data_IF_545387976487
#
_entry.id   IF_545387976487
#
_cell.length_a   1.000
_cell.length_b   1.000
_cell.length_c   1.000
_cell.angle_alpha   90.00
_cell.angle_beta   90.00
_cell.angle_gamma   90.00
#
_symmetry.space_group_name_H-M   'P 1'
#
loop_
_entity.id
_entity.type
_entity.pdbx_description
1 polymer ?
#
# COMPACT_ATOMS: atom_id res chain seq x y z
N UNK A 1 -4.44 27.84 10.00
CA UNK A 1 -6.08 27.69 10.34
C UNK A 1 -6.31 28.81 11.34
N UNK A 2 -7.71 29.15 11.10
CA UNK A 2 -8.38 30.27 11.87
C UNK A 2 -9.17 30.54 13.24
N UNK A 3 -8.22 30.97 14.01
CA UNK A 3 -8.63 30.49 16.01
C UNK A 3 -9.75 31.67 15.82
N UNK A 4 -11.06 30.99 16.86
CA UNK A 4 -11.77 31.53 17.08
C UNK A 4 -12.02 31.19 18.71
N UNK A 5 -12.60 32.39 19.34
CA UNK A 5 -12.75 32.21 20.84
C UNK A 5 -14.30 32.42 20.91
N UNK A 6 -14.94 31.52 21.45
CA UNK A 6 -16.70 32.00 22.20
C UNK A 6 -16.52 31.59 23.65
N UNK A 7 -17.54 32.09 24.29
CA UNK A 7 -17.84 31.48 25.55
C UNK A 7 -19.28 30.04 24.97
N UNK A 8 -18.65 29.67 26.43
CA UNK A 8 -19.95 28.22 26.66
C UNK A 8 -21.59 29.35 27.07
N UNK A 9 -22.43 29.54 26.55
CA UNK A 9 -23.82 29.65 27.08
C UNK A 9 -24.83 28.86 27.62
N UNK A 10 -25.08 28.83 29.25
CA UNK A 10 -26.43 27.95 29.37
C UNK A 10 -27.20 28.10 29.01
N UNK A 11 -27.99 27.04 28.72
CA UNK A 11 -29.91 27.31 27.84
C UNK A 11 -30.29 26.27 28.79
N UNK A 12 -31.34 26.60 29.79
CA UNK A 12 -32.13 25.98 30.45
C UNK A 12 -32.26 24.34 30.30
N UNK A 13 -32.74 23.69 31.35
CA UNK A 13 -32.56 22.25 31.01
C UNK A 13 -31.51 21.47 31.10
N UNK A 14 -30.40 21.82 31.69
CA UNK A 14 -28.90 21.31 31.78
C UNK A 14 -27.57 21.59 30.00
N UNK A 15 -28.28 22.46 29.24
CA UNK A 15 -28.08 22.57 27.59
C UNK A 15 -27.18 23.68 27.96
N UNK A 16 -26.24 23.35 26.99
CA UNK A 16 -24.91 24.41 26.95
C UNK A 16 -24.99 24.69 24.95
N UNK A 17 -24.70 25.57 24.68
CA UNK A 17 -24.45 26.49 23.34
C UNK A 17 -23.49 27.38 23.23
N UNK A 18 -22.88 27.32 22.32
CA UNK A 18 -21.70 27.78 21.77
C UNK A 18 -21.86 28.09 19.71
N UNK A 19 -21.36 29.56 19.70
CA UNK A 19 -21.77 30.07 18.58
C UNK A 19 -21.18 30.14 17.77
N UNK A 20 -20.79 29.40 16.47
CA UNK A 20 -20.29 28.84 15.57
C UNK A 20 -19.61 30.09 14.62
N UNK A 21 -18.56 30.40 14.13
CA UNK A 21 -18.23 31.44 13.50
C UNK A 21 -18.82 31.43 11.91
N UNK A 22 -19.52 32.84 11.89
CA UNK A 22 -20.41 32.92 10.59
C UNK A 22 -19.31 32.95 9.06
N UNK A 23 -18.20 33.54 9.27
CA UNK A 23 -17.45 32.83 7.79
C UNK A 23 -17.25 31.31 7.52
N UNK A 24 -17.53 30.57 9.21
CA UNK A 24 -17.51 29.02 8.39
C UNK A 24 -18.95 28.73 8.44
N UNK A 25 -20.05 29.00 8.65
CA UNK A 25 -21.51 28.69 8.50
C UNK A 25 -21.75 29.33 6.75
N UNK A 26 -21.33 30.76 6.46
CA UNK A 26 -21.44 30.85 5.36
C UNK A 26 -20.77 29.80 3.84
N UNK A 27 -19.64 29.47 4.20
CA UNK A 27 -18.78 28.51 3.47
C UNK A 27 -19.11 27.46 3.20
N UNK A 28 -19.76 26.68 4.49
CA UNK A 28 -20.29 25.19 4.57
C UNK A 28 -21.73 25.78 3.89
N UNK A 29 -22.32 26.68 3.55
CA UNK A 29 -23.53 26.61 2.84
C UNK A 29 -24.89 26.30 4.46
N UNK A 30 -24.37 26.71 5.65
CA UNK A 30 -25.09 26.36 6.68
C UNK A 30 -26.18 27.59 7.16
N UNK A 31 -27.66 27.00 7.24
CA UNK A 31 -28.51 27.97 6.93
C UNK A 31 -29.21 28.10 8.80
N UNK A 32 -30.05 28.61 9.30
CA UNK A 32 -30.86 28.87 10.00
C UNK A 32 -31.45 27.23 9.90
N UNK A 33 -31.69 25.99 11.19
CA UNK A 33 -32.24 24.97 11.10
C UNK A 33 -31.33 23.97 10.81
N UNK A 34 -30.41 24.16 10.05
CA UNK A 34 -29.67 22.98 9.54
C UNK A 34 -28.69 22.18 10.62
N UNK A 35 -28.86 21.16 10.62
CA UNK A 35 -28.46 20.39 11.12
C UNK A 35 -26.37 20.03 11.32
N UNK A 36 -25.92 19.83 12.35
CA UNK A 36 -24.65 19.41 12.05
C UNK A 36 -24.31 18.16 12.99
N UNK A 37 -23.53 17.15 12.85
CA UNK A 37 -22.64 16.26 13.60
C UNK A 37 -22.00 16.67 14.20
N UNK A 38 -21.50 16.33 15.87
CA UNK A 38 -20.89 16.41 16.28
C UNK A 38 -20.45 15.44 16.66
N UNK A 39 -18.09 15.35 16.81
CA UNK A 39 -17.56 13.94 17.21
C UNK A 39 -16.60 14.73 18.30
N UNK A 40 -16.67 13.86 19.13
CA UNK A 40 -16.09 14.15 20.50
C UNK A 40 -14.53 13.25 19.73
N UNK A 41 -13.58 13.47 19.49
CA UNK A 41 -12.35 13.17 19.36
C UNK A 41 -11.55 12.68 20.49
N UNK A 42 -10.58 11.44 20.30
CA UNK A 42 -9.90 11.09 21.67
C UNK A 42 -8.79 12.19 22.49
N UNK A 43 -9.06 13.40 22.25
CA UNK A 43 -7.89 14.49 22.74
C UNK A 43 -9.32 15.20 23.55
N UNK A 44 -10.00 14.98 23.67
CA UNK A 44 -11.46 15.73 24.00
C UNK A 44 -11.66 16.66 23.02
N UNK A 45 -11.44 17.17 22.19
CA UNK A 45 -11.87 18.20 21.35
C UNK A 45 -12.96 17.76 20.81
N UNK A 46 -14.24 18.70 20.09
CA UNK A 46 -14.89 19.21 19.79
C UNK A 46 -14.97 19.62 18.28
N UNK A 47 -15.45 17.74 17.21
CA UNK A 47 -15.23 18.91 15.63
C UNK A 47 -16.70 18.67 15.29
N UNK A 48 -17.28 19.78 15.04
CA UNK A 48 -18.62 20.25 13.93
C UNK A 48 -18.39 20.27 12.52
N UNK A 49 -19.50 19.17 12.32
CA UNK A 49 -19.29 18.46 10.76
C UNK A 49 -20.57 18.84 10.00
N UNK A 50 -20.44 19.67 8.96
CA UNK A 50 -22.15 20.40 7.92
C UNK A 50 -23.29 18.46 8.10
N UNK A 51 -23.78 18.27 8.26
CA UNK A 51 -24.92 17.30 8.28
C UNK A 51 -25.18 16.77 6.48
N UNK A 52 -25.50 17.86 5.85
CA UNK A 52 -25.60 17.83 4.21
C UNK A 52 -24.08 17.79 3.81
N UNK A 53 -23.12 17.10 2.78
CA UNK A 53 -21.89 17.76 2.32
C UNK A 53 -22.20 18.59 1.43
N UNK A 54 -21.51 19.15 1.74
CA UNK A 54 -21.53 20.66 0.16
C UNK A 54 -20.33 19.42 -0.36
N UNK A 55 -21.13 18.89 -1.21
CA UNK A 55 -20.18 17.53 -2.46
C UNK A 55 -19.54 18.37 -3.41
N UNK A 56 -19.75 19.21 -3.47
CA UNK A 56 -19.40 20.40 -4.88
C UNK A 56 -17.89 21.28 -4.52
N UNK A 57 -16.95 20.75 -3.77
CA UNK A 57 -15.42 20.36 -4.40
C UNK A 57 -15.33 19.66 -5.55
N UNK A 58 -15.76 19.87 -6.84
CA UNK A 58 -15.53 19.02 -7.84
C UNK A 58 -13.57 18.60 -7.65
N UNK A 59 -13.47 17.13 -7.26
CA UNK A 59 -12.36 16.17 -7.04
C UNK A 59 -11.92 16.08 -8.50
N UNK A 60 -11.85 17.44 -9.17
CA UNK A 60 -11.83 17.01 -10.71
C UNK A 60 -10.42 17.83 -10.94
N UNK A 61 -9.14 17.29 -11.63
CA UNK A 61 -8.16 17.88 -12.11
C UNK A 61 -7.81 17.74 -13.41
N UNK A 62 -6.86 18.53 -14.33
CA UNK A 62 -6.96 18.49 -15.62
C UNK A 62 -5.15 18.39 -15.42
N UNK A 63 -4.61 17.60 -16.03
CA UNK A 63 -2.94 17.68 -16.38
C UNK A 63 -2.73 17.70 -17.66
N UNK A 64 -1.79 18.88 -18.33
CA UNK A 64 -1.09 19.08 -19.18
C UNK A 64 0.12 17.94 -19.46
N UNK A 65 0.27 17.36 -20.48
CA UNK A 65 1.36 16.45 -20.38
C UNK A 65 1.70 16.23 -22.07
N UNK A 66 2.76 15.94 -22.18
CA UNK A 66 4.00 15.90 -23.83
C UNK A 66 3.49 14.61 -23.82
N UNK A 67 3.44 14.07 -25.54
CA UNK A 67 3.23 12.46 -26.20
C UNK A 67 4.10 11.70 -25.91
N UNK A 68 5.55 12.25 -25.21
CA UNK A 68 6.73 11.18 -24.80
C UNK A 68 6.91 11.20 -23.49
N UNK A 69 6.03 11.76 -22.63
CA UNK A 69 6.10 12.16 -21.24
C UNK A 69 5.50 10.62 -20.32
N UNK A 70 5.78 9.59 -20.97
CA UNK A 70 4.76 8.37 -20.95
C UNK A 70 4.62 8.03 -19.16
N UNK A 71 6.15 7.60 -18.53
CA UNK A 71 6.37 7.47 -17.28
C UNK A 71 6.25 8.21 -16.20
N UNK A 72 6.26 9.75 -16.63
CA UNK A 72 6.01 11.08 -15.80
C UNK A 72 4.82 11.09 -15.81
N UNK A 73 3.88 10.97 -17.17
CA UNK A 73 2.02 10.84 -16.74
C UNK A 73 2.01 9.71 -15.79
N UNK A 74 2.40 8.30 -16.37
CA UNK A 74 2.11 7.26 -15.01
C UNK A 74 2.25 7.97 -13.74
N UNK A 75 3.46 8.77 -13.14
CA UNK A 75 3.91 9.36 -12.15
C UNK A 75 2.40 10.22 -11.14
N UNK A 76 2.18 10.88 -12.47
CA UNK A 76 1.14 11.83 -11.93
C UNK A 76 -0.24 11.68 -11.46
N UNK A 77 -0.96 10.36 -13.04
CA UNK A 77 -2.10 9.33 -12.71
C UNK A 77 -2.15 9.07 -11.29
N UNK A 78 -0.99 7.96 -11.11
CA UNK A 78 -0.49 7.67 -9.63
C UNK A 78 -0.91 8.69 -8.36
N UNK A 79 -0.04 9.55 -8.33
CA UNK A 79 -0.30 10.94 -7.43
C UNK A 79 -1.43 11.65 -6.93
N UNK A 80 -2.36 11.48 -8.29
CA UNK A 80 -3.68 11.95 -8.26
C UNK A 80 -4.48 11.40 -7.70
N UNK A 81 -4.40 9.89 -7.94
CA UNK A 81 -4.98 9.00 -7.80
C UNK A 81 -4.93 8.96 -5.95
N UNK A 82 -3.84 8.59 -5.71
CA UNK A 82 -3.40 8.27 -4.46
C UNK A 82 -3.65 9.85 -3.54
N UNK A 83 -3.37 10.80 -3.87
CA UNK A 83 -4.26 11.86 -3.37
C UNK A 83 -6.19 11.93 -2.73
N UNK A 84 -6.57 11.01 -3.52
CA UNK A 84 -8.07 11.22 -3.72
C UNK A 84 -8.92 12.04 -4.42
N UNK A 85 -8.00 11.92 -5.69
CA UNK A 85 -8.78 12.91 -6.69
C UNK A 85 -10.03 11.56 -7.38
N UNK A 86 -10.59 12.24 -7.41
CA UNK A 86 -12.47 11.28 -8.34
C UNK A 86 -12.33 11.35 -9.82
N UNK A 87 -12.14 12.22 -10.62
CA UNK A 87 -11.69 12.64 -11.62
C UNK A 87 -10.48 13.32 -12.11
N UNK A 88 -9.51 12.36 -12.54
CA UNK A 88 -8.45 12.97 -13.77
C UNK A 88 -8.42 13.13 -15.24
N UNK A 89 -8.70 14.26 -15.83
CA UNK A 89 -8.27 14.77 -16.88
C UNK A 89 -7.16 14.92 -17.58
N UNK A 90 -6.63 14.22 -18.53
CA UNK A 90 -5.03 14.38 -18.96
C UNK A 90 -5.07 14.88 -20.77
N UNK A 91 -5.06 15.83 -20.81
CA UNK A 91 -4.63 16.46 -22.14
C UNK A 91 -2.96 16.48 -22.47
N UNK A 92 -3.00 15.97 -23.60
CA UNK A 92 -1.95 15.14 -24.34
C UNK A 92 -1.28 15.94 -25.36
N UNK A 93 -0.27 17.06 -25.11
CA UNK A 93 0.40 18.01 -26.37
C UNK A 93 1.03 16.86 -27.02
N UNK A 94 0.63 17.17 -28.33
CA UNK A 94 1.33 16.22 -29.44
C UNK A 94 1.22 14.99 -29.08
N UNK A 95 0.01 14.50 -29.53
CA UNK A 95 0.38 12.84 -29.34
C UNK A 95 0.60 12.12 -30.14
N UNK A 96 1.59 11.04 -29.45
CA UNK A 96 1.81 9.66 -30.33
C UNK A 96 1.13 8.44 -30.16
N UNK A 97 1.48 7.95 -31.42
CA UNK A 97 0.36 6.78 -31.94
C UNK A 97 0.16 5.92 -30.35
N UNK A 98 -0.76 5.64 -30.34
CA UNK A 98 -1.11 4.81 -28.62
C UNK A 98 -0.94 4.75 -27.51
N UNK A 99 -0.56 6.09 -27.16
CA UNK A 99 -0.27 6.85 -25.82
C UNK A 99 -1.30 6.92 -24.74
N UNK A 100 -1.80 7.27 -25.37
CA UNK A 100 -3.32 7.13 -24.57
C UNK A 100 -4.03 5.68 -24.15
N UNK A 101 -4.13 4.89 -24.95
CA UNK A 101 -4.20 3.66 -25.35
C UNK A 101 -3.51 2.75 -24.43
N UNK A 102 -2.08 3.00 -24.15
CA UNK A 102 -1.07 2.67 -23.10
C UNK A 102 -0.96 2.88 -21.84
N UNK A 103 -1.34 4.22 -21.77
CA UNK A 103 -2.22 4.99 -20.51
C UNK A 103 -3.33 3.89 -19.78
N UNK A 104 -3.82 3.44 -20.89
CA UNK A 104 -4.91 3.02 -20.22
C UNK A 104 -4.95 1.76 -19.69
N UNK A 105 -4.36 0.63 -20.96
CA UNK A 105 -4.24 -0.40 -20.44
C UNK A 105 -3.49 -0.58 -18.60
N UNK A 106 -1.82 -0.01 -18.40
CA UNK A 106 -1.23 0.40 -17.69
C UNK A 106 -2.31 0.74 -16.46
N UNK A 107 -3.11 1.89 -16.21
CA UNK A 107 -3.91 2.52 -15.28
C UNK A 107 -4.87 1.13 -14.86
N UNK A 108 -5.79 0.36 -16.35
CA UNK A 108 -6.69 -0.74 -15.51
C UNK A 108 -6.31 -1.62 -14.52
N UNK A 109 -4.81 -1.98 -15.11
CA UNK A 109 -3.90 -3.10 -14.21
C UNK A 109 -3.58 -3.12 -13.20
N UNK A 110 -3.33 -0.92 -12.76
CA UNK A 110 -2.49 -1.31 -11.27
C UNK A 110 -3.43 -0.39 -10.64
N UNK A 111 -4.17 0.06 -11.17
CA UNK A 111 -5.34 1.19 -10.20
C UNK A 111 -6.84 0.33 -9.63
N UNK A 112 -6.80 0.40 -8.96
CA UNK A 112 -8.60 -0.33 -8.43
C UNK A 112 -9.86 0.39 -8.64
N UNK A 113 -10.68 0.33 -9.24
CA UNK A 113 -11.79 1.22 -9.49
C UNK A 113 -11.66 2.38 -10.18
N UNK A 114 -10.61 3.03 -10.98
CA UNK A 114 -10.32 3.52 -12.13
C UNK A 114 -11.08 2.86 -13.25
N UNK A 115 -12.00 3.71 -13.78
CA UNK A 115 -12.40 3.43 -15.38
C UNK A 115 -11.94 4.92 -16.46
N UNK A 116 -11.57 4.33 -17.55
CA UNK A 116 -11.95 5.58 -18.72
C UNK A 116 -13.51 5.81 -18.88
N UNK A 117 -13.50 6.99 -18.97
CA UNK A 117 -14.79 7.31 -19.42
C UNK A 117 -14.57 8.40 -20.51
N UNK A 118 -13.78 8.83 -20.91
CA UNK A 118 -13.34 9.56 -22.26
C UNK A 118 -11.73 9.24 -23.00
N UNK A 119 -11.88 8.55 -24.07
CA UNK A 119 -10.36 8.59 -24.79
C UNK A 119 -10.40 9.02 -26.35
N UNK A 120 -9.25 9.88 -26.68
CA UNK A 120 -8.86 10.16 -27.57
C UNK A 120 -7.71 10.21 -28.14
N UNK A 121 -6.94 11.37 -29.08
CA UNK A 121 -5.79 11.01 -29.13
C UNK A 121 -5.09 12.20 -28.63
N UNK A 122 -5.54 12.68 -27.93
CA UNK A 122 -5.51 14.45 -27.37
C UNK A 122 -5.95 14.05 -25.45
N UNK A 123 -7.00 13.30 -25.38
CA UNK A 123 -7.61 12.91 -24.20
C UNK A 123 -7.95 12.11 -23.45
N UNK A 124 -7.49 11.99 -22.27
CA UNK A 124 -8.19 10.57 -21.64
C UNK A 124 -8.74 11.31 -19.89
N UNK A 125 -9.64 10.78 -19.99
CA UNK A 125 -10.72 11.22 -18.80
C UNK A 125 -10.55 10.05 -17.85
N UNK A 126 -10.00 9.63 -16.77
CA UNK A 126 -10.10 8.88 -15.62
C UNK A 126 -11.65 9.16 -14.70
N UNK A 127 -11.70 8.12 -14.34
CA UNK A 127 -12.88 8.62 -12.89
C UNK A 127 -12.88 7.40 -11.95
N UNK A 128 -12.58 7.43 -10.77
CA UNK A 128 -12.86 6.63 -9.61
C UNK A 128 -14.27 5.95 -9.34
N UNK A 129 -14.90 5.09 -9.98
CA UNK A 129 -15.76 4.90 -9.85
C UNK A 129 -16.32 4.01 -8.27
N UNK A 130 -15.03 3.42 -7.59
CA UNK A 130 -15.16 2.41 -6.77
C UNK A 130 -15.43 3.07 -5.40
N UNK A 131 -16.79 2.54 -4.73
CA UNK A 131 -16.54 3.39 -3.10
C UNK A 131 -15.61 2.57 -2.29
N UNK A 132 -15.01 3.35 -2.13
CA UNK A 132 -13.75 2.56 -0.94
C UNK A 132 -14.22 2.30 -0.05
N UNK A 133 -15.21 2.14 0.19
CA UNK A 133 -15.65 1.73 1.72
C UNK A 133 -15.91 0.20 1.49
N UNK A 134 -16.29 -0.59 0.49
CA UNK A 134 -16.52 -1.50 0.02
C UNK A 134 -15.60 -2.44 -0.28
N UNK A 135 -14.18 -2.45 -0.10
CA UNK A 135 -13.15 -3.29 0.33
C UNK A 135 -12.30 -2.02 1.43
N UNK A 136 -12.28 -2.69 2.77
CA UNK A 136 -12.21 -2.00 4.13
C UNK A 136 -10.51 -2.34 3.84
N UNK A 137 -9.89 -1.72 4.83
CA UNK A 137 -8.26 -1.82 4.79
C UNK A 137 -7.85 -2.87 6.02
N UNK A 138 -8.36 -3.58 6.64
CA UNK A 138 -7.97 -5.17 7.28
C UNK A 138 -8.50 -6.21 5.74
N UNK A 139 -9.20 -5.83 4.85
CA UNK A 139 -9.81 -6.80 4.00
C UNK A 139 -8.09 -6.77 3.03
N UNK A 140 -8.02 -5.33 2.95
CA UNK A 140 -6.61 -4.62 1.83
C UNK A 140 -5.76 -5.63 1.67
N UNK A 141 -5.40 -5.29 3.34
CA UNK A 141 -4.20 -6.09 3.80
C UNK A 141 -3.76 -6.81 3.88
N UNK A 142 -4.90 -7.65 3.86
CA UNK A 142 -4.79 -9.00 3.94
C UNK A 142 -4.92 -9.79 2.76
N UNK A 143 -5.34 -9.30 1.56
CA UNK A 143 -4.79 -9.62 0.22
C UNK A 143 -3.64 -9.36 -0.17
N UNK A 144 -3.57 -8.38 0.12
CA UNK A 144 -1.93 -7.67 0.07
C UNK A 144 -0.74 -8.56 -0.11
N UNK A 145 -0.65 -8.96 2.04
CA UNK A 145 0.16 -10.01 2.78
C UNK A 145 0.20 -10.90 2.15
N UNK A 146 -1.33 -11.68 1.51
CA UNK A 146 -1.51 -13.48 1.01
C UNK A 146 -0.60 -12.93 -0.33
N UNK A 147 -0.94 -12.30 -1.20
CA UNK A 147 -0.55 -11.85 -2.92
C UNK A 147 1.03 -12.34 -2.33
N UNK A 148 2.10 -11.81 -1.64
CA UNK A 148 3.35 -11.61 -1.44
C UNK A 148 3.56 -12.81 -1.08
N UNK A 149 2.66 -13.65 -0.15
CA UNK A 149 3.20 -14.93 0.65
C UNK A 149 3.19 -15.85 -0.65
N UNK A 150 2.03 -15.77 -1.65
CA UNK A 150 2.05 -16.84 -2.51
C UNK A 150 3.07 -16.84 -3.38
N UNK A 151 3.43 -15.71 -3.76
CA UNK A 151 4.57 -14.75 -4.67
C UNK A 151 6.25 -15.40 -4.31
N UNK A 152 6.38 -15.93 -2.83
CA UNK A 152 7.48 -16.40 -2.26
C UNK A 152 7.52 -17.76 -2.46
N UNK A 153 6.25 -18.87 -2.29
CA UNK A 153 5.86 -19.88 -2.38
C UNK A 153 5.83 -20.44 -4.04
N UNK A 154 5.13 -20.09 -4.59
CA UNK A 154 5.89 -19.85 -5.96
C UNK A 154 7.20 -19.82 -6.11
N UNK A 155 7.85 -19.35 -6.29
CA UNK A 155 9.65 -18.99 -6.15
C UNK A 155 10.08 -20.13 -5.57
N UNK A 156 9.54 -20.52 -4.63
CA UNK A 156 10.28 -21.75 -4.28
C UNK A 156 9.90 -22.88 -4.87
N UNK A 157 8.65 -22.94 -5.44
CA UNK A 157 7.82 -24.47 -6.19
C UNK A 157 8.72 -24.28 -7.90
N UNK A 158 8.79 -23.16 -8.40
CA UNK A 158 9.12 -22.78 -9.37
C UNK A 158 11.10 -23.29 -9.30
N UNK A 159 12.07 -23.36 -8.32
CA UNK A 159 13.36 -23.86 -8.21
C UNK A 159 13.08 -25.16 -7.97
N UNK A 160 12.17 -25.64 -7.05
CA UNK A 160 12.23 -27.08 -7.08
C UNK A 160 11.90 -27.93 -8.08
N UNK A 161 10.82 -27.23 -9.32
CA UNK A 161 10.07 -27.75 -10.12
C UNK A 161 11.27 -27.52 -11.63
N UNK A 162 11.98 -26.47 -11.60
CA UNK A 162 12.80 -26.06 -12.63
C UNK A 162 11.81 -25.24 -13.57
N UNK A 163 10.74 -24.47 -13.01
CA UNK A 163 9.63 -24.23 -13.83
C UNK A 163 9.94 -22.59 -14.13
N UNK A 164 10.04 -22.24 -15.29
CA UNK A 164 10.14 -20.88 -15.05
C UNK A 164 9.00 -20.20 -15.76
N UNK A 165 7.92 -20.80 -15.80
CA UNK A 165 6.85 -20.31 -16.23
C UNK A 165 5.75 -19.67 -15.19
N UNK A 166 6.32 -20.73 -13.95
CA UNK A 166 5.77 -20.07 -12.83
C UNK A 166 6.18 -18.88 -12.13
N UNK A 167 7.63 -18.61 -12.72
CA UNK A 167 8.19 -16.93 -12.31
C UNK A 167 7.36 -15.57 -13.07
N UNK A 168 7.50 -16.21 -14.54
CA UNK A 168 6.30 -15.58 -14.91
C UNK A 168 5.19 -14.54 -14.63
N UNK A 169 4.77 -15.98 -14.12
CA UNK A 169 2.75 -15.47 -13.15
C UNK A 169 3.74 -14.38 -12.12
N UNK A 170 4.91 -15.03 -11.31
CA UNK A 170 5.09 -14.41 -9.91
C UNK A 170 5.80 -13.05 -10.57
N UNK A 171 5.91 -12.67 -11.60
CA UNK A 171 6.65 -11.21 -12.26
C UNK A 171 5.49 -10.77 -12.56
N UNK A 172 4.67 -11.25 -13.06
CA UNK A 172 3.20 -10.41 -13.44
C UNK A 172 2.24 -9.94 -12.25
N UNK A 173 2.22 -11.08 -11.32
CA UNK A 173 1.51 -10.82 -9.86
C UNK A 173 1.98 -9.35 -9.01
N UNK A 174 2.89 -8.55 -9.50
CA UNK A 174 3.73 -7.75 -8.51
C UNK A 174 3.13 -6.97 -8.90
N UNK A 175 2.07 -6.07 -10.12
CA UNK A 175 1.25 -5.41 -10.30
C UNK A 175 -0.18 -5.17 -9.66
N UNK A 176 -0.08 -6.75 -8.74
CA UNK A 176 -1.81 -6.83 -8.35
C UNK A 176 -0.79 -6.26 -6.33
N UNK A 177 0.42 -6.35 -6.16
CA UNK A 177 0.82 -6.02 -4.99
C UNK A 177 0.54 -4.35 -5.03
N UNK A 178 1.38 -3.72 -5.79
CA UNK A 178 0.98 -2.58 -6.55
C UNK A 178 -0.30 -2.01 -6.35
N UNK A 179 -1.41 -2.43 -6.82
CA UNK A 179 -2.88 -2.35 -6.77
C UNK A 179 -3.38 -2.18 -5.48
N UNK A 180 -3.33 -2.98 -4.66
CA UNK A 180 -3.69 -2.81 -3.35
C UNK A 180 -2.47 -2.10 -1.99
N UNK A 181 -1.42 -1.45 -2.62
CA UNK A 181 -0.60 -1.02 -2.04
C UNK A 181 -1.44 0.79 -2.38
N UNK A 182 -1.49 1.02 -3.39
CA UNK A 182 -2.09 2.32 -4.01
C UNK A 182 -3.49 2.55 -3.11
N UNK A 183 -4.09 1.64 -3.79
CA UNK A 183 -5.53 1.49 -2.73
C UNK A 183 -5.87 1.75 -1.56
N UNK A 184 -4.97 1.40 -0.52
CA UNK A 184 -4.80 1.47 0.84
C UNK A 184 -4.50 2.78 1.14
N UNK A 185 -3.40 2.76 0.63
CA UNK A 185 -3.07 4.24 0.16
C UNK A 185 -3.66 5.76 0.32
N UNK A 186 -4.28 5.52 -0.56
CA UNK A 186 -5.61 6.33 -1.08
C UNK A 186 -6.58 6.28 -0.04
N UNK A 187 -6.82 4.85 0.54
CA UNK A 187 -8.07 5.03 1.62
C UNK A 187 -7.58 5.53 2.68
N UNK A 188 -6.12 5.72 3.18
CA UNK A 188 -5.43 6.32 3.92
C UNK A 188 -5.86 7.91 4.17
N UNK A 189 -5.38 8.57 3.01
CA UNK A 189 -5.53 9.48 2.87
C UNK A 189 -6.72 10.28 2.93
N UNK A 190 -7.39 9.97 2.11
CA UNK A 190 -9.09 10.04 1.59
C UNK A 190 -9.93 10.40 3.53
N UNK A 191 -9.01 9.09 4.54
CA UNK A 191 -9.92 9.60 5.90
C UNK A 191 -8.77 10.82 6.39
N UNK A 192 -7.48 10.68 6.08
CA UNK A 192 -6.50 12.08 6.96
C UNK A 192 -7.22 13.62 6.06
N UNK A 193 -7.48 13.45 4.90
CA UNK A 193 -8.18 14.72 4.56
C UNK A 193 -9.54 14.56 4.78
N UNK A 194 -10.28 13.83 5.58
CA UNK A 194 -11.68 14.18 6.33
C UNK A 194 -12.63 13.35 5.33
N UNK A 195 -12.73 12.75 4.29
CA UNK A 195 -13.57 12.66 3.78
C UNK A 195 -14.01 11.29 3.79
N UNK A 196 -13.31 10.01 4.32
CA UNK A 196 -14.00 8.85 4.68
C UNK A 196 -13.64 9.04 6.36
N UNK A 197 -14.57 8.29 7.11
CA UNK A 197 -14.52 8.07 8.28
C UNK A 197 -13.82 6.88 8.74
N UNK A 198 -12.79 6.67 9.70
CA UNK A 198 -12.30 6.42 10.45
C UNK A 198 -12.75 4.80 10.59
N UNK A 199 -13.67 4.50 11.00
CA UNK A 199 -14.85 3.71 11.38
C UNK A 199 -15.16 2.95 9.83
N UNK A 200 -15.60 3.88 8.50
CA UNK A 200 -15.89 3.27 7.17
C UNK A 200 -14.60 2.20 6.55
N UNK A 201 -12.95 2.72 6.72
CA UNK A 201 -12.02 1.76 6.37
C UNK A 201 -12.01 0.86 7.55
N UNK A 202 -12.13 1.38 8.69
CA UNK A 202 -12.04 0.18 9.42
C UNK A 202 -10.75 0.14 10.25
N UNK A 203 -10.63 1.53 10.70
CA UNK A 203 -9.25 2.10 11.65
C UNK A 203 -9.58 2.48 13.07
N UNK A 204 -8.64 1.97 14.14
CA UNK A 204 -9.50 3.07 15.22
C UNK A 204 -9.27 4.36 15.52
N UNK A 205 -7.89 4.42 14.85
CA UNK A 205 -7.60 6.11 15.34
C UNK A 205 -6.83 6.67 13.51
N UNK A 206 -6.18 7.79 13.71
CA UNK A 206 -5.39 8.63 12.73
C UNK A 206 -3.85 8.14 13.12
N UNK A 207 -3.26 8.24 14.41
CA UNK A 207 -2.06 7.54 14.87
C UNK A 207 -2.45 5.90 14.20
N UNK A 208 -3.35 5.13 14.42
CA UNK A 208 -3.24 3.59 13.92
C UNK A 208 -3.35 3.90 12.20
N UNK A 209 -3.86 4.60 11.45
CA UNK A 209 -4.14 5.20 9.69
C UNK A 209 -2.43 5.40 9.50
N UNK A 210 -1.68 5.88 10.05
CA UNK A 210 -0.33 6.39 9.54
C UNK A 210 0.54 4.83 10.22
N UNK A 211 0.85 4.30 10.59
CA UNK A 211 1.34 2.94 10.81
C UNK A 211 0.89 2.02 10.32
N UNK A 212 -0.43 1.83 9.79
CA UNK A 212 -1.20 1.01 8.76
C UNK A 212 -0.85 1.16 7.38
N UNK A 213 -0.43 2.54 6.92
CA UNK A 213 0.01 3.07 5.74
C UNK A 213 1.57 2.14 5.41
N UNK A 214 2.62 2.41 6.36
CA UNK A 214 4.12 2.18 6.58
C UNK A 214 3.81 0.13 6.83
N UNK A 215 2.93 -0.42 7.09
CA UNK A 215 2.62 -1.71 7.66
C UNK A 215 2.57 -2.45 5.78
N UNK A 216 1.54 -1.38 5.12
CA UNK A 216 1.12 -1.31 4.03
C UNK A 216 2.62 -1.63 2.79
N UNK A 217 3.00 -0.16 3.43
CA UNK A 217 4.27 -0.49 2.27
C UNK A 217 5.19 -1.21 2.64
N UNK A 218 5.45 -1.72 4.03
CA UNK A 218 6.94 -3.12 3.60
C UNK A 218 5.86 -4.27 3.16
N UNK A 219 4.42 -4.46 2.79
CA UNK A 219 4.20 -5.66 2.57
C UNK A 219 4.46 -5.60 0.86
N UNK A 220 4.64 -4.02 0.61
CA UNK A 220 4.70 -3.66 -1.31
C UNK A 220 6.06 -4.65 -1.23
N UNK A 221 7.26 -3.67 -0.68
CA UNK A 221 8.49 -3.95 -0.51
C UNK A 221 9.22 -5.20 -0.47
N UNK A 222 8.11 -5.73 0.26
CA UNK A 222 8.46 -7.43 0.25
C UNK A 222 7.97 -8.09 -1.24
N UNK A 223 6.63 -7.69 -1.87
CA UNK A 223 6.57 -8.22 -2.99
C UNK A 223 7.48 -7.82 -4.29
N UNK A 224 7.66 -6.84 -3.98
CA UNK A 224 8.98 -5.50 -4.90
C UNK A 224 9.94 -6.35 -4.79
N UNK A 225 10.82 -6.99 -3.43
CA UNK A 225 11.87 -8.31 -3.46
C UNK A 225 11.54 -9.34 -3.72
N UNK A 226 10.57 -10.29 -3.57
CA UNK A 226 9.82 -11.45 -4.37
C UNK A 226 9.49 -11.22 -6.02
N UNK A 227 9.59 -10.05 -6.72
CA UNK A 227 9.54 -9.93 -7.88
C UNK A 227 10.70 -9.94 -8.18
N UNK A 228 12.20 -9.06 -7.55
CA UNK A 228 13.30 -9.31 -8.39
C UNK A 228 13.88 -10.81 -8.19
N UNK A 229 13.58 -11.36 -7.37
CA UNK A 229 14.19 -12.46 -7.27
C UNK A 229 13.98 -13.73 -7.86
N UNK A 230 12.01 -13.22 -8.53
CA UNK A 230 11.99 -14.03 -9.45
C UNK A 230 12.56 -13.80 -11.19
N UNK A 231 12.85 -12.48 -11.28
CA UNK A 231 13.23 -11.76 -12.21
C UNK A 231 14.74 -12.24 -12.38
N UNK A 232 15.41 -12.56 -11.37
CA UNK A 232 16.80 -12.94 -11.75
C UNK A 232 16.99 -14.39 -11.82
N UNK A 233 15.99 -14.71 -11.31
CA UNK A 233 16.41 -16.71 -11.51
C UNK A 233 15.68 -16.85 -12.80
N UNK A 234 15.08 -16.49 -13.33
CA UNK A 234 14.24 -16.44 -14.99
C UNK A 234 15.35 -15.61 -15.60
N UNK A 235 16.15 -14.84 -15.34
CA UNK A 235 17.08 -14.18 -16.59
C UNK A 235 18.22 -15.40 -16.42
N UNK A 236 18.76 -15.63 -15.38
CA UNK A 236 19.55 -17.02 -14.72
C UNK A 236 19.23 -18.09 -15.62
N UNK A 237 18.08 -18.62 -15.54
CA UNK A 237 17.79 -20.06 -16.82
C UNK A 237 17.57 -19.32 -18.06
N UNK A 238 17.60 -17.55 -18.20
CA UNK A 238 17.35 -17.82 -19.66
C UNK A 238 19.30 -18.03 -20.59
N UNK A 239 19.61 -17.63 -19.35
CA UNK A 239 21.31 -17.91 -19.57
C UNK A 239 22.01 -19.09 -19.30
N UNK A 240 21.59 -19.86 -18.33
CA UNK A 240 22.08 -21.49 -17.68
C UNK A 240 20.82 -22.40 -18.10
N UNK A 241 19.68 -22.53 -18.94
CA UNK A 241 18.61 -23.36 -18.71
C UNK A 241 18.06 -24.46 -17.53
N UNK A 242 18.70 -23.33 -16.33
CA UNK A 242 18.24 -24.32 -14.85
C UNK A 242 17.93 -22.80 -14.04
N UNK A 243 17.46 -23.30 -13.07
CA UNK A 243 16.71 -21.90 -12.19
C UNK A 243 17.89 -21.59 -11.28
N UNK A 244 18.35 -22.39 -10.70
CA UNK A 244 19.81 -22.01 -10.00
C UNK A 244 21.04 -22.99 -9.87
N UNK A 245 22.19 -22.66 -9.75
CA UNK A 245 23.05 -23.35 -9.45
C UNK A 245 23.47 -24.75 -9.12
N UNK A 246 23.25 -25.68 -9.32
CA UNK A 246 23.34 -27.31 -8.96
C UNK A 246 24.03 -26.95 -7.76
N UNK A 247 25.31 -26.20 -7.21
CA UNK A 247 26.23 -26.31 -5.96
C UNK A 247 25.50 -25.44 -4.86
N UNK A 248 24.78 -24.29 -4.98
CA UNK A 248 23.64 -23.61 -3.99
C UNK A 248 22.36 -23.98 -4.36
N UNK A 249 22.05 -24.71 -5.28
CA UNK A 249 20.21 -24.71 -5.44
C UNK A 249 19.70 -25.56 -4.22
N UNK A 250 19.98 -26.77 -3.20
CA UNK A 250 19.89 -26.80 -2.16
C UNK A 250 19.14 -26.09 -1.48
N UNK A 251 21.03 -25.77 -0.43
CA UNK A 251 21.29 -24.15 0.53
C UNK A 251 19.57 -23.10 0.05
N UNK A 252 19.76 -22.68 -1.27
CA UNK A 252 19.32 -21.65 -1.83
C UNK A 252 17.50 -22.01 -1.65
N UNK A 253 16.82 -23.42 -1.82
CA UNK A 253 16.03 -23.67 -1.59
C UNK A 253 15.62 -23.50 -0.07
N UNK A 254 16.40 -24.49 0.43
CA UNK A 254 16.12 -24.39 1.97
C UNK A 254 16.06 -23.22 3.15
N UNK A 255 16.99 -22.47 2.75
CA UNK A 255 16.85 -20.57 3.09
C UNK A 255 15.49 -20.31 2.42
N UNK A 256 15.10 -20.31 1.38
CA UNK A 256 14.08 -19.75 0.53
C UNK A 256 12.57 -20.22 1.35
N UNK A 257 12.46 -21.66 1.92
CA UNK A 257 11.53 -22.24 3.16
C UNK A 257 11.43 -21.56 4.05
N UNK A 258 12.22 -21.51 4.81
CA UNK A 258 12.77 -21.03 6.21
C UNK A 258 12.41 -19.26 6.02
N UNK A 259 12.54 -18.62 5.33
CA UNK A 259 12.04 -16.84 4.74
C UNK A 259 10.58 -17.04 4.92
N UNK A 260 10.11 -18.06 4.07
CA UNK A 260 8.17 -18.49 3.84
C UNK A 260 7.96 -18.65 5.17
N UNK A 261 8.54 -19.35 5.54
CA UNK A 261 8.12 -19.90 7.24
C UNK A 261 8.00 -18.33 7.87
N UNK A 262 9.08 -17.80 8.04
CA UNK A 262 9.55 -16.61 8.63
C UNK A 262 8.35 -15.63 8.11
N UNK A 263 7.81 -15.42 7.05
CA UNK A 263 6.98 -14.42 6.46
C UNK A 263 5.50 -14.53 6.51
N UNK A 264 4.89 -16.05 7.21
CA UNK A 264 4.13 -16.71 7.61
C UNK A 264 3.61 -16.18 8.94
N UNK A 265 4.84 -16.91 9.89
CA UNK A 265 4.84 -16.48 11.11
C UNK A 265 4.32 -14.79 11.64
N UNK A 266 5.45 -14.33 10.85
CA UNK A 266 5.29 -12.71 11.13
C UNK A 266 4.11 -11.60 10.83
N UNK A 267 3.38 -12.60 9.32
CA UNK A 267 1.98 -12.16 9.05
C UNK A 267 1.02 -12.65 9.96
N UNK A 268 0.85 -13.38 10.41
CA UNK A 268 0.14 -13.95 11.48
C UNK A 268 0.56 -12.83 12.57
N UNK A 269 1.33 -12.35 13.07
CA UNK A 269 1.30 -11.71 14.42
C UNK A 269 1.16 -10.27 13.70
N UNK A 270 1.23 -9.77 12.66
CA UNK A 270 0.62 -8.42 12.29
C UNK A 270 -1.18 -8.35 11.72
N UNK A 271 -1.55 -9.87 11.73
CA UNK A 271 -2.64 -9.42 11.26
C UNK A 271 -3.52 -10.07 12.81
N UNK A 272 -3.09 -10.64 13.73
CA UNK A 272 -3.86 -11.06 15.03
C UNK A 272 -3.06 -10.16 16.11
N UNK A 273 -2.29 -9.21 15.80
CA UNK A 273 -1.47 -8.12 16.75
C UNK A 273 -1.51 -8.85 18.22
N UNK A 274 -1.17 -10.19 18.37
CA UNK A 274 -0.68 -10.74 19.45
C UNK A 274 1.37 -10.91 19.40
N UNK A 275 1.13 -10.30 20.24
CA UNK A 275 2.30 -9.70 20.29
C UNK A 275 3.53 -10.38 21.18
N UNK A 276 3.41 -11.63 22.18
CA UNK A 276 3.78 -12.12 23.08
C UNK A 276 5.25 -12.61 22.31
N UNK A 277 5.45 -13.49 21.11
CA UNK A 277 6.62 -13.94 20.54
C UNK A 277 7.31 -13.31 19.55
N UNK A 278 7.10 -11.76 19.38
CA UNK A 278 7.62 -10.90 18.75
C UNK A 278 9.71 -10.58 18.70
N UNK A 279 9.67 -10.59 20.15
CA UNK A 279 11.32 -10.65 20.52
C UNK A 279 11.90 -11.86 19.74
N UNK A 280 11.03 -12.90 20.17
CA UNK A 280 11.72 -14.50 19.91
C UNK A 280 11.31 -14.79 18.15
N UNK A 281 10.59 -13.81 17.90
CA UNK A 281 10.60 -13.89 15.99
C UNK A 281 11.48 -13.15 15.35
N UNK A 282 11.85 -12.03 16.15
CA UNK A 282 12.68 -11.01 15.58
C UNK A 282 14.60 -11.72 15.28
N UNK A 283 14.50 -12.15 16.72
CA UNK A 283 15.81 -13.39 16.88
C UNK A 283 16.04 -14.28 16.23
N UNK A 284 15.14 -14.60 15.78
CA UNK A 284 14.53 -16.03 14.23
C UNK A 284 15.02 -15.32 13.22
N UNK A 285 14.40 -14.74 12.75
CA UNK A 285 14.65 -13.73 11.26
C UNK A 285 16.17 -13.02 11.42
N UNK A 286 17.15 -12.70 12.14
CA UNK A 286 18.38 -11.79 12.61
C UNK A 286 19.16 -13.90 12.11
N UNK A 287 18.75 -14.62 12.96
CA UNK A 287 19.82 -15.72 12.30
C UNK A 287 19.20 -16.56 11.01
N UNK A 288 18.35 -16.30 10.37
CA UNK A 288 17.98 -16.47 9.07
C UNK A 288 18.65 -15.65 8.27
N UNK A 289 19.02 -14.21 8.30
CA UNK A 289 19.54 -13.34 7.89
C UNK A 289 21.39 -13.89 7.44
N UNK A 290 21.87 -14.68 9.08
CA UNK A 290 22.96 -15.07 8.97
C UNK A 290 23.33 -16.20 7.81
N UNK A 291 21.93 -16.87 7.91
CA UNK A 291 22.04 -18.19 7.11
C UNK A 291 22.43 -17.62 5.86
N UNK A 292 20.88 -16.72 4.91
CA UNK A 292 20.95 -16.21 4.36
C UNK A 292 22.50 -15.61 3.40
N UNK A 293 22.87 -15.24 4.43
CA UNK A 293 24.43 -14.52 4.33
C UNK A 293 25.67 -15.74 3.75
N UNK A 294 25.65 -16.86 4.42
CA UNK A 294 26.68 -18.05 3.98
C UNK A 294 26.12 -18.40 2.63
N UNK A 295 25.37 -17.88 2.20
CA UNK A 295 25.19 -18.47 0.52
C UNK A 295 25.99 -17.03 -0.54
N UNK A 296 26.27 -16.16 0.05
CA UNK A 296 27.29 -15.69 -0.62
C UNK A 296 28.86 -16.58 -1.48
N UNK A 297 29.13 -17.48 -0.10
CA UNK A 297 30.03 -17.90 -0.14
C UNK A 297 30.27 -18.88 -0.85
N UNK A 298 29.27 -19.64 -0.68
CA UNK A 298 28.92 -20.59 -1.35
C UNK A 298 28.24 -20.75 -2.97
N UNK A 299 27.34 -19.46 -3.55
CA UNK A 299 27.84 -18.95 -4.48
C UNK A 299 29.17 -18.84 -5.30
N UNK A 300 30.57 -19.07 -4.97
CA UNK A 300 31.80 -19.01 -5.30
C UNK A 300 31.36 -20.20 -6.52
N UNK A 301 30.80 -20.95 -6.27
CA UNK A 301 31.12 -21.87 -7.31
C UNK A 301 30.50 -21.70 -8.61
N UNK A 302 29.51 -20.62 -8.54
CA UNK A 302 28.55 -19.91 -9.48
C UNK A 302 29.81 -19.28 -10.71
N UNK A 303 29.38 -19.69 -11.92
CA UNK A 303 30.48 -19.32 -13.35
C UNK A 303 29.99 -17.55 -13.34
N UNK A 304 31.39 -16.74 -13.43
CA UNK A 304 31.61 -15.44 -13.30
C UNK A 304 30.28 -14.73 -13.78
N UNK A 305 29.85 -15.11 -14.85
CA UNK A 305 29.05 -14.32 -15.99
C UNK A 305 27.59 -14.46 -15.06
N UNK A 306 27.01 -15.45 -14.14
CA UNK A 306 26.12 -15.49 -13.61
C UNK A 306 26.01 -15.64 -12.31
N UNK A 307 26.85 -15.45 -11.75
CA UNK A 307 27.35 -15.36 -10.63
C UNK A 307 26.09 -13.49 -9.66
N UNK A 308 26.39 -12.71 -10.75
CA UNK A 308 25.90 -11.28 -10.09
C UNK A 308 23.97 -11.32 -10.50
N UNK A 309 23.37 -12.65 -11.29
CA UNK A 309 22.10 -12.94 -10.10
C UNK A 309 21.98 -13.60 -9.36
N UNK A 310 22.66 -14.61 -9.20
CA UNK A 310 22.57 -15.23 -8.08
C UNK A 310 22.85 -14.42 -6.66
N UNK A 311 23.98 -13.16 -6.86
CA UNK A 311 23.84 -12.13 -5.84
C UNK A 311 23.02 -11.29 -5.62
N UNK A 312 22.27 -10.80 -6.38
CA UNK A 312 20.75 -10.89 -6.30
C UNK A 312 19.55 -10.76 -6.16
N UNK A 313 19.70 -12.46 -5.56
CA UNK A 313 18.70 -13.02 -5.14
C UNK A 313 18.80 -13.35 -4.19
N UNK A 314 19.85 -13.53 -3.86
CA UNK A 314 20.75 -13.54 -2.28
C UNK A 314 20.57 -12.23 -1.36
N UNK A 315 20.67 -10.98 -1.92
CA UNK A 315 20.10 -9.55 -1.64
C UNK A 315 18.68 -9.25 -1.63
N UNK A 316 18.09 -9.69 -2.56
CA UNK A 316 16.52 -9.57 -2.17
C UNK A 316 16.07 -10.30 -1.08
N UNK A 317 16.50 -11.53 -0.82
CA UNK A 317 16.33 -12.80 0.24
C UNK A 317 16.35 -11.84 1.28
N UNK A 318 17.56 -11.54 1.75
CA UNK A 318 17.66 -10.79 2.60
C UNK A 318 16.97 -9.48 3.47
N UNK A 319 16.63 -8.66 1.86
CA UNK A 319 15.63 -7.72 2.31
C UNK A 319 13.91 -7.71 2.81
N UNK A 320 14.05 -9.13 2.11
CA UNK A 320 12.53 -9.64 2.72
C UNK A 320 12.32 -9.97 4.62
N UNK A 321 14.05 -10.41 4.38
CA UNK A 321 13.95 -10.59 6.22
C UNK A 321 13.80 -9.64 7.10
N UNK A 322 15.05 -8.54 6.17
CA UNK A 322 14.56 -6.87 6.92
C UNK A 322 13.69 -6.52 7.12
N UNK A 323 12.60 -6.68 5.69
CA UNK A 323 11.31 -5.99 6.48
C UNK A 323 10.19 -6.79 6.86
N UNK A 324 10.33 -8.25 7.46
CA UNK A 324 9.85 -9.26 8.23
C UNK A 324 10.17 -8.37 9.60
N UNK A 325 11.51 -7.63 9.87
CA UNK A 325 11.26 -7.25 10.65
C UNK A 325 10.63 -5.54 11.19
N UNK A 326 11.11 -5.23 10.47
CA UNK A 326 10.15 -4.36 10.36
C UNK A 326 8.82 -4.03 10.66
N UNK A 327 8.08 -5.57 10.17
CA UNK A 327 6.96 -5.34 10.25
C UNK A 327 6.60 -6.07 11.64
N UNK A 328 7.17 -6.20 12.60
CA UNK A 328 7.03 -6.81 13.61
C UNK A 328 6.94 -5.34 15.04
N UNK A 329 8.36 -4.77 14.29
CA UNK A 329 8.43 -3.13 15.17
C UNK A 329 7.14 -2.56 14.79
N UNK A 330 6.42 -2.38 13.40
CA UNK A 330 5.47 -1.33 13.09
C UNK A 330 4.29 -2.20 14.19
N UNK A 331 4.36 -3.61 14.38
CA UNK A 331 3.23 -4.18 15.05
C UNK A 331 3.06 -3.78 16.51
N UNK A 332 4.14 -3.48 17.38
CA UNK A 332 4.78 -3.25 18.51
C UNK A 332 4.08 -1.89 18.83
N UNK A 333 4.23 -0.84 17.64
CA UNK A 333 4.05 0.42 17.54
C UNK A 333 2.35 0.63 17.96
N UNK A 334 1.56 -0.38 17.00
CA UNK A 334 0.26 -0.56 16.84
C UNK A 334 -0.45 -0.60 17.58
N UNK A 335 0.08 -1.47 18.43
CA UNK A 335 -0.04 -2.09 19.94
C UNK A 335 -0.25 -0.95 20.82
N UNK A 336 1.09 -0.63 20.99
CA UNK A 336 1.21 0.54 22.28
C UNK A 336 0.25 1.70 21.95
N UNK A 337 -0.36 2.12 20.88
CA UNK A 337 -1.30 3.19 20.35
C UNK A 337 -2.88 2.66 20.71
N UNK A 338 -3.06 0.82 20.83
CA UNK A 338 -4.04 0.84 20.83
C UNK A 338 -4.36 0.60 22.38
N UNK A 339 -3.04 0.35 23.24
CA UNK A 339 -3.53 -0.07 24.54
C UNK A 339 -3.37 1.88 25.28
N UNK A 340 -2.60 2.99 24.75
CA UNK A 340 -2.75 4.47 25.31
C UNK A 340 -4.52 4.90 24.88
N UNK A 341 -5.15 3.88 23.93
CA UNK A 341 -6.63 4.64 23.54
C UNK A 341 -7.27 3.52 24.31
N UNK A 342 -7.39 2.67 25.19
CA UNK A 342 -7.82 1.82 25.64
C UNK A 342 -8.88 0.32 24.62
N UNK A 343 -8.04 0.08 23.83
CA UNK A 343 -8.83 -0.11 22.54
C UNK A 343 -8.50 -2.02 22.02
N UNK A 344 -6.84 -2.13 23.25
CA UNK A 344 -6.12 -3.37 22.69
C UNK A 344 -6.49 -4.94 23.50
#
# INVERSE_FOLDING_TARGET
MSLYRRKIQSVGGGSYTVSLPKEWIRRVGLNKGSEVLMVVEPDNTLRIIPSEKNTSVEDHVTIQVGGLDFWHTIRLIVSYYMAGVNTLNIIVDKPEPNFTKELREFVSKRLMGVEVVEESSHQLTLQSIVDTTALTLPKSLNKLSKTVGYMLEDIASAIERNDPNTLLDVVARDDIVDKFYVYIARQLTLVLRGKLSLESVGVGSLAEASLYKMVAKIFERIGDHAHNIAKSLLDYYNVANSLAPKCVRESLLDQLKSLIESYWITTKIVQTLDVNDVEKQIASAEKLREHVTRLYRESLCVEPALLGLMLRVIESMKRVIDYTIDLLESTLDIVAIKNLDGRA
#
